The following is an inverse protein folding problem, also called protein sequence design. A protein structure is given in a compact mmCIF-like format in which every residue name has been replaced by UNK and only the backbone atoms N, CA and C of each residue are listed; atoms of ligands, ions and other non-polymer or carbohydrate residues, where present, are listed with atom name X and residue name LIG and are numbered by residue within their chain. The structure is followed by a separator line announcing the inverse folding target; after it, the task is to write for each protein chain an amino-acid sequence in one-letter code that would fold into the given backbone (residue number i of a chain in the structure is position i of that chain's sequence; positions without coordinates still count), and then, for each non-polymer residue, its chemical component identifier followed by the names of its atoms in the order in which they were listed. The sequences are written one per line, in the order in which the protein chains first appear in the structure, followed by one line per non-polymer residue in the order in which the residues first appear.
data_IF_772208479684
#
_entry.id   IF_772208479684
#
_cell.length_a   1.000
_cell.length_b   1.000
_cell.length_c   1.000
_cell.angle_alpha   90.00
_cell.angle_beta   90.00
_cell.angle_gamma   90.00
#
_symmetry.space_group_name_H-M   'P 1'
#
loop_
_entity.id
_entity.type
_entity.pdbx_description
1 polymer ?
#
# COMPACT_ATOMS: atom_id res chain seq x y z
N UNK A 1 26.02 11.20 36.31
CA UNK A 1 27.32 10.75 34.95
C UNK A 1 25.91 10.41 34.13
N UNK A 2 26.05 11.47 32.94
CA UNK A 2 25.24 11.21 31.61
C UNK A 2 25.73 9.32 31.28
N UNK A 3 24.79 8.50 30.65
CA UNK A 3 24.68 7.72 29.85
C UNK A 3 25.51 7.59 28.49
N UNK A 4 26.64 6.99 28.06
CA UNK A 4 26.86 7.30 27.28
C UNK A 4 27.10 5.79 26.10
N UNK A 5 25.98 5.22 25.36
CA UNK A 5 25.94 4.10 24.45
C UNK A 5 27.07 3.69 23.65
N UNK A 6 27.36 2.60 23.68
CA UNK A 6 28.90 1.80 22.71
C UNK A 6 27.58 1.53 22.07
N UNK A 7 28.57 1.41 20.72
CA UNK A 7 27.54 1.18 19.57
C UNK A 7 26.93 -0.33 19.63
N UNK A 8 27.82 -1.40 20.14
CA UNK A 8 27.55 -2.48 20.71
C UNK A 8 26.25 -2.54 21.41
N UNK A 9 25.93 -1.68 21.62
CA UNK A 9 24.42 -1.70 22.71
C UNK A 9 23.67 -1.37 21.22
N UNK A 10 23.91 -1.13 20.40
CA UNK A 10 22.48 0.03 19.40
C UNK A 10 22.46 -1.33 18.34
N UNK A 11 20.88 -1.59 18.51
CA UNK A 11 20.85 -2.70 17.34
C UNK A 11 19.34 -1.93 16.36
N UNK A 12 19.65 -1.86 15.16
CA UNK A 12 18.57 -1.31 13.51
C UNK A 12 17.50 -3.01 13.99
N UNK A 13 16.39 -2.97 13.75
CA UNK A 13 15.99 -3.88 13.46
C UNK A 13 14.93 -3.22 11.79
N UNK A 14 14.85 -4.44 10.46
CA UNK A 14 13.96 -3.59 9.69
C UNK A 14 12.75 -4.28 10.23
N UNK A 15 11.62 -3.70 10.13
CA UNK A 15 10.08 -4.26 10.31
C UNK A 15 9.30 -4.09 9.71
N UNK A 16 9.03 -5.09 8.42
CA UNK A 16 7.85 -4.92 7.62
C UNK A 16 7.12 -5.92 7.88
N UNK A 17 5.49 -6.22 6.91
CA UNK A 17 4.76 -7.26 6.61
C UNK A 17 5.50 -7.99 6.51
N UNK A 18 5.39 -9.26 7.13
CA UNK A 18 5.73 -10.72 6.50
C UNK A 18 4.66 -11.21 5.15
N UNK A 19 5.62 -11.16 3.93
CA UNK A 19 4.81 -10.99 2.77
C UNK A 19 5.27 -12.31 2.19
N UNK A 20 5.06 -13.69 1.71
CA UNK A 20 5.55 -14.15 0.66
C UNK A 20 5.38 -13.70 -0.76
N UNK A 21 6.68 -13.94 -0.87
CA UNK A 21 7.04 -13.29 -2.67
C UNK A 21 6.24 -14.68 -3.58
N UNK A 22 5.79 -14.19 -4.51
CA UNK A 22 4.71 -14.32 -5.17
C UNK A 22 5.35 -13.91 -7.31
N UNK A 23 6.69 -13.55 -7.08
CA UNK A 23 7.61 -13.87 -8.46
C UNK A 23 8.94 -13.76 -7.90
N UNK A 24 9.68 -13.99 -8.95
CA UNK A 24 11.51 -13.51 -8.82
C UNK A 24 11.39 -13.12 -10.55
N UNK A 25 12.59 -12.33 -10.21
CA UNK A 25 13.09 -11.95 -11.37
C UNK A 25 14.19 -11.61 -11.31
N UNK A 26 15.27 -12.08 -12.78
CA UNK A 26 16.97 -12.73 -13.31
C UNK A 26 16.40 -11.90 -14.64
N UNK A 27 17.91 -11.00 -14.74
CA UNK A 27 18.43 -11.01 -16.51
C UNK A 27 19.60 -11.30 -16.56
N UNK A 28 20.43 -11.14 -17.48
CA UNK A 28 21.84 -10.78 -17.85
C UNK A 28 22.31 -9.66 -17.56
N UNK A 29 21.48 -8.47 -17.41
CA UNK A 29 22.16 -7.19 -17.20
C UNK A 29 21.82 -6.97 -15.91
N UNK A 30 22.57 -6.43 -15.07
CA UNK A 30 23.18 -6.47 -13.60
C UNK A 30 22.68 -4.80 -12.84
N UNK A 31 22.06 -4.07 -13.86
CA UNK A 31 21.56 -2.80 -13.53
C UNK A 31 20.30 -2.67 -13.06
N UNK A 32 19.41 -3.91 -14.42
CA UNK A 32 17.97 -4.25 -14.05
C UNK A 32 17.73 -5.21 -12.62
N UNK A 33 18.82 -6.01 -12.30
CA UNK A 33 18.59 -7.06 -11.40
C UNK A 33 19.10 -5.97 -9.93
N UNK A 34 19.40 -5.31 -10.28
CA UNK A 34 19.76 -4.28 -8.75
C UNK A 34 18.73 -3.11 -8.55
N UNK A 35 18.35 -2.75 -9.69
CA UNK A 35 16.63 -1.97 -9.64
C UNK A 35 15.75 -2.59 -9.08
N UNK A 36 15.63 -4.13 -9.47
CA UNK A 36 14.47 -5.21 -8.79
C UNK A 36 14.94 -5.21 -7.02
N UNK A 37 15.90 -5.78 -6.91
CA UNK A 37 16.34 -5.42 -5.68
C UNK A 37 15.57 -4.34 -4.85
N UNK A 38 16.15 -2.74 -4.97
CA UNK A 38 16.06 -2.23 -4.88
C UNK A 38 14.45 -1.78 -4.59
N UNK A 39 13.74 -1.93 -5.59
CA UNK A 39 12.47 -1.70 -5.47
C UNK A 39 11.62 -2.73 -4.64
N UNK A 40 11.98 -3.81 -4.37
CA UNK A 40 11.67 -5.05 -3.76
C UNK A 40 11.83 -4.49 -1.98
N UNK A 41 13.19 -4.12 -1.52
CA UNK A 41 13.75 -3.46 -0.60
C UNK A 41 12.60 -2.47 -0.26
N UNK A 42 12.78 -1.69 -1.37
CA UNK A 42 11.72 0.08 -1.30
C UNK A 42 10.26 -0.12 -0.52
N UNK A 43 9.78 -1.35 -1.49
CA UNK A 43 8.17 -2.19 -1.02
C UNK A 43 8.42 -2.81 0.55
N UNK A 44 8.80 -3.39 0.93
CA UNK A 44 9.58 -3.69 2.56
C UNK A 44 9.29 -2.16 3.50
N UNK A 45 10.30 -1.28 2.87
CA UNK A 45 9.91 -0.72 3.65
C UNK A 45 9.19 0.30 3.78
N UNK A 46 8.32 0.16 3.05
CA UNK A 46 6.90 1.27 2.95
C UNK A 46 5.37 0.25 3.68
N UNK A 47 5.89 -0.98 3.35
CA UNK A 47 4.72 -1.93 4.18
C UNK A 47 4.93 -2.19 5.58
N UNK A 48 3.58 -1.66 5.80
CA UNK A 48 3.98 -2.05 7.21
C UNK A 48 2.13 -1.61 8.05
N UNK A 49 2.30 -2.62 9.53
CA UNK A 49 0.65 -2.50 9.49
C UNK A 49 -0.53 -2.25 8.42
N UNK A 50 -0.08 -3.56 7.89
CA UNK A 50 -1.45 -3.40 6.84
C UNK A 50 -1.63 -2.74 5.71
N UNK A 51 -1.39 -1.86 5.16
CA UNK A 51 -1.06 -0.83 4.45
C UNK A 51 0.37 -0.35 4.15
N UNK A 52 -0.14 0.14 2.93
CA UNK A 52 1.86 1.11 2.27
C UNK A 52 1.75 2.24 2.84
N UNK A 53 2.55 3.03 2.82
CA UNK A 53 2.82 3.95 3.21
C UNK A 53 3.34 4.97 2.59
N UNK A 54 3.50 6.30 1.74
CA UNK A 54 4.01 7.23 1.18
C UNK A 54 5.46 7.01 1.26
N UNK A 55 5.85 7.69 1.87
CA UNK A 55 7.44 7.85 2.91
C UNK A 55 7.49 7.04 4.20
N UNK A 56 9.16 6.08 4.57
CA UNK A 56 9.03 6.06 5.63
C UNK A 56 9.70 6.67 6.62
N UNK A 57 10.01 7.93 6.66
CA UNK A 57 10.88 9.11 7.23
C UNK A 57 9.71 10.58 7.29
N UNK A 58 8.82 10.79 6.51
CA UNK A 58 8.03 12.07 7.18
C UNK A 58 6.19 11.62 8.06
N UNK A 59 5.70 11.93 6.43
CA UNK A 59 3.92 11.42 6.93
C UNK A 59 3.79 10.06 7.10
N UNK A 60 4.54 9.00 6.83
CA UNK A 60 4.45 7.53 6.96
C UNK A 60 2.65 6.98 7.46
N UNK A 61 1.71 7.82 5.96
CA UNK A 61 0.53 7.46 5.41
C UNK A 61 0.42 6.80 4.49
N UNK A 62 -0.83 6.21 4.39
CA UNK A 62 -1.71 5.56 3.69
C UNK A 62 -2.16 6.25 2.42
N UNK A 63 -2.00 6.80 1.44
CA UNK A 63 -2.05 7.66 0.30
C UNK A 63 -2.37 7.15 -0.33
N UNK A 64 -3.82 7.44 -1.55
CA UNK A 64 -4.16 6.17 -2.40
C UNK A 64 -3.81 6.49 -3.44
N UNK A 65 -2.85 7.66 -4.44
CA UNK A 65 -1.68 7.82 -4.97
C UNK A 65 -0.61 7.11 -4.89
N UNK A 66 0.20 7.09 -3.99
CA UNK A 66 1.01 6.12 -3.74
C UNK A 66 0.41 4.42 -4.28
N UNK A 67 -0.73 4.10 -3.38
CA UNK A 67 -1.19 3.08 -3.10
C UNK A 67 -1.46 2.55 -5.07
N UNK A 68 -2.18 3.84 -5.80
CA UNK A 68 -2.38 3.44 -7.32
C UNK A 68 -0.97 3.21 -7.99
N UNK A 69 0.17 3.84 -7.65
CA UNK A 69 1.26 3.99 -8.27
C UNK A 69 2.19 2.61 -8.16
N UNK A 70 1.45 2.19 -7.08
CA UNK A 70 3.02 0.80 -6.64
C UNK A 70 1.81 -0.30 -6.49
N UNK A 71 0.17 -0.71 -6.90
CA UNK A 71 0.17 -1.74 -6.63
C UNK A 71 -0.12 -2.70 -7.31
N UNK A 72 0.20 -1.96 -8.49
CA UNK A 72 0.91 -3.17 -9.77
C UNK A 72 2.48 -4.19 -9.52
N UNK A 73 2.81 -3.33 -8.82
CA UNK A 73 4.41 -3.80 -8.33
C UNK A 73 4.58 -4.52 -7.37
N UNK A 74 3.75 -4.03 -6.09
CA UNK A 74 3.26 -4.97 -4.75
C UNK A 74 2.74 -6.36 -4.86
N UNK A 75 1.71 -6.07 -5.97
CA UNK A 75 0.77 -7.40 -6.35
C UNK A 75 1.67 -8.14 -7.20
N UNK A 76 2.42 -7.79 -8.12
CA UNK A 76 3.64 -8.82 -9.13
C UNK A 76 4.28 -9.37 -7.93
N UNK A 77 5.09 -8.60 -7.24
CA UNK A 77 6.17 -9.09 -6.29
C UNK A 77 5.94 -10.43 -5.31
N UNK A 78 4.33 -9.94 -4.46
CA UNK A 78 4.45 -10.98 -3.08
C UNK A 78 2.41 -11.07 -3.33
N UNK A 79 2.26 -11.96 -2.37
CA UNK A 79 0.73 -12.22 -2.51
C UNK A 79 0.61 -11.00 -0.85
N UNK A 80 0.10 -9.90 -1.54
CA UNK A 80 -0.23 -8.74 -1.16
C UNK A 80 -1.75 -9.13 -0.98
N UNK A 81 -2.60 -9.90 -1.40
CA UNK A 81 -4.35 -9.91 -1.43
C UNK A 81 -4.54 -9.40 0.29
N UNK A 82 -4.30 -9.79 1.14
CA UNK A 82 -4.87 -9.69 2.32
C UNK A 82 -4.73 -8.27 2.83
N UNK A 83 -3.63 -7.65 2.37
CA UNK A 83 -3.11 -6.11 2.69
C UNK A 83 -3.91 -5.03 2.38
N UNK A 84 -4.34 -5.64 0.79
CA UNK A 84 -5.57 -4.89 0.46
C UNK A 84 -6.94 -4.67 0.89
N UNK A 85 -6.87 -5.91 1.15
CA UNK A 85 -8.66 -6.78 2.01
C UNK A 85 -7.94 -5.73 3.33
N UNK A 86 -7.55 -5.41 4.19
CA UNK A 86 -7.48 -4.46 5.02
C UNK A 86 -7.39 -3.26 4.92
N UNK A 87 -6.31 -2.44 3.93
CA UNK A 87 -6.25 -1.28 3.95
C UNK A 87 -7.40 -0.63 2.87
N UNK A 88 -8.54 -1.34 1.97
CA UNK A 88 -9.52 -0.85 1.51
C UNK A 88 -10.83 -0.67 2.89
N UNK A 89 -10.76 -1.88 4.09
CA UNK A 89 -11.38 -1.75 4.86
C UNK A 89 -11.67 0.18 5.73
N UNK A 90 -9.75 0.62 5.66
CA UNK A 90 -10.20 1.84 6.29
C UNK A 90 -10.30 2.71 5.01
N UNK A 91 -9.99 2.83 4.25
CA UNK A 91 -10.89 3.14 2.75
C UNK A 91 -12.34 3.16 3.01
N UNK A 92 -13.32 2.27 3.44
CA UNK A 92 -14.43 2.11 3.26
C UNK A 92 -15.14 2.94 4.74
N UNK A 93 -14.41 3.13 5.92
CA UNK A 93 -13.97 3.58 7.46
C UNK A 93 -14.18 4.70 7.11
N UNK A 94 -13.52 5.75 6.22
CA UNK A 94 -13.31 6.81 6.40
C UNK A 94 -14.00 7.90 4.86
N UNK A 95 -14.69 7.33 4.09
CA UNK A 95 -15.99 7.26 2.95
C UNK A 95 -16.97 8.32 4.18
N UNK A 96 -17.02 9.39 3.36
CA UNK A 96 -18.29 10.42 3.86
C UNK A 96 -19.63 10.15 2.88
N UNK A 97 -20.69 10.71 4.10
CA UNK A 97 -22.06 10.07 3.63
C UNK A 97 -22.54 10.29 2.33
N UNK A 98 -22.32 11.57 1.62
CA UNK A 98 -22.23 11.83 0.78
C UNK A 98 -21.70 11.23 -0.76
N UNK A 99 -20.15 10.24 -0.20
CA UNK A 99 -19.24 9.35 -0.75
C UNK A 99 -17.46 10.17 -1.52
N UNK A 100 -17.79 11.58 -0.36
CA UNK A 100 -16.28 12.20 -0.18
C UNK A 100 -15.74 11.06 -0.09
N UNK A 101 -14.07 11.15 -0.15
CA UNK A 101 -13.00 10.28 -0.01
C UNK A 101 -11.70 11.42 0.35
N UNK A 102 -11.10 11.41 1.34
CA UNK A 102 -9.91 11.97 1.73
C UNK A 102 -8.85 11.36 0.68
N UNK A 103 -7.85 12.21 0.65
CA UNK A 103 -6.45 11.24 0.34
C UNK A 103 -5.66 10.06 0.85
N UNK A 104 -6.22 10.14 2.38
CA UNK A 104 -4.96 9.06 2.88
C UNK A 104 -6.62 8.10 3.77
N UNK A 105 -6.23 6.74 3.87
CA UNK A 105 -6.32 6.27 4.65
C UNK A 105 -5.51 4.66 5.71
N UNK A 106 -5.74 4.53 6.69
CA UNK A 106 -6.88 5.19 7.48
C UNK A 106 -6.32 6.43 7.93
N UNK A 107 -6.87 7.00 9.29
CA UNK A 107 -6.49 8.52 9.47
C UNK A 107 -6.91 9.57 9.04
N UNK A 108 -7.57 9.68 7.44
CA UNK A 108 -7.99 10.46 6.92
C UNK A 108 -7.98 11.99 6.82
N UNK A 109 -8.31 12.73 6.03
CA UNK A 109 -7.65 14.38 5.36
C UNK A 109 -7.21 14.62 4.66
N UNK A 110 -7.52 16.08 4.54
CA UNK A 110 -7.83 16.53 2.81
C UNK A 110 -8.86 16.36 1.70
N UNK A 111 -9.51 16.95 0.80
CA UNK A 111 -10.31 16.38 -0.36
C UNK A 111 -9.20 15.46 -1.16
N UNK A 112 -9.69 14.43 -1.68
CA UNK A 112 -9.35 13.47 -2.79
C UNK A 112 -9.22 14.40 -4.30
N UNK A 113 -8.67 14.13 -4.91
CA UNK A 113 -8.74 14.38 -6.42
C UNK A 113 -9.01 12.39 -6.66
N UNK A 114 -9.23 12.64 -8.16
CA UNK A 114 -9.82 11.12 -8.55
C UNK A 114 -8.40 10.24 -8.78
N UNK A 115 -7.15 10.61 -8.37
CA UNK A 115 -6.15 9.41 -8.25
C UNK A 115 -5.78 9.08 -7.39
N UNK A 116 -6.23 9.87 -6.32
CA UNK A 116 -5.86 9.48 -4.66
C UNK A 116 -7.35 8.59 -4.37
N UNK A 117 -8.28 9.36 -4.96
CA UNK A 117 -9.76 8.68 -4.30
C UNK A 117 -9.96 7.28 -4.92
N UNK A 118 -9.34 7.33 -6.69
CA UNK A 118 -9.68 6.24 -7.25
C UNK A 118 -9.14 4.92 -6.86
N UNK A 119 -8.18 5.05 -5.37
CA UNK A 119 -7.90 3.91 -5.24
C UNK A 119 -9.24 3.04 -4.50
N UNK A 120 -9.88 3.53 -3.92
CA UNK A 120 -11.45 2.79 -3.89
C UNK A 120 -11.82 1.79 -4.88
N UNK A 121 -11.70 2.32 -6.51
CA UNK A 121 -11.79 1.44 -7.15
C UNK A 121 -10.34 1.20 -8.05
N UNK A 122 -9.64 1.11 -7.92
CA UNK A 122 -8.57 0.36 -9.25
C UNK A 122 -7.58 -0.53 -7.74
N UNK A 123 -8.18 -0.04 -6.82
CA UNK A 123 -7.14 -1.77 -6.05
C UNK A 123 -8.09 -2.58 -5.81
N UNK A 124 -9.47 -2.99 -5.56
CA UNK A 124 -10.34 -3.54 -5.76
C UNK A 124 -9.94 -4.44 -7.26
N UNK A 125 -9.71 -3.74 -8.34
CA UNK A 125 -9.92 -4.12 -9.83
C UNK A 125 -8.84 -4.78 -9.58
N UNK A 126 -7.52 -4.24 -9.81
CA UNK A 126 -6.32 -5.08 -10.03
C UNK A 126 -6.03 -5.78 -8.76
N UNK A 127 -6.51 -6.11 -7.63
CA UNK A 127 -6.74 -7.68 -6.76
C UNK A 127 -7.28 -8.27 -7.44
N UNK A 128 -8.81 -8.44 -8.36
CA UNK A 128 -9.04 -9.41 -9.16
C UNK A 128 -7.97 -9.71 -10.09
N UNK A 129 -7.47 -8.46 -10.98
CA UNK A 129 -6.95 -8.90 -12.19
C UNK A 129 -5.68 -9.82 -11.72
N UNK A 130 -5.04 -9.39 -10.74
CA UNK A 130 -3.90 -10.11 -10.36
C UNK A 130 -3.76 -11.71 -9.68
N UNK A 131 -5.08 -11.84 -9.04
CA UNK A 131 -5.35 -13.00 -8.25
C UNK A 131 -6.69 -14.00 -8.18
N UNK A 132 -7.83 -13.33 -9.36
CA UNK A 132 -8.85 -13.71 -9.75
C UNK A 132 -9.42 -13.67 -8.39
N UNK A 133 -9.36 -12.81 -7.37
CA UNK A 133 -10.49 -12.62 -6.21
C UNK A 133 -10.84 -11.50 -6.20
N UNK A 134 -12.78 -11.69 -6.69
CA UNK A 134 -14.00 -10.76 -6.60
C UNK A 134 -14.39 -10.03 -5.27
N UNK A 135 -13.68 -10.78 -4.17
CA UNK A 135 -14.27 -10.21 -2.94
C UNK A 135 -14.24 -8.97 -2.79
N UNK A 136 -13.13 -8.09 -3.08
CA UNK A 136 -13.06 -6.75 -2.39
C UNK A 136 -13.85 -5.64 -3.61
N UNK A 137 -14.37 -6.57 -5.21
CA UNK A 137 -15.13 -5.73 -6.12
C UNK A 137 -16.24 -5.93 -5.35
N UNK A 138 -16.79 -7.32 -5.33
CA UNK A 138 -18.26 -7.31 -4.40
C UNK A 138 -18.27 -6.52 -3.11
N UNK A 139 -17.44 -6.61 -2.05
CA UNK A 139 -17.57 -6.11 -0.85
C UNK A 139 -17.84 -4.05 -0.74
N UNK A 140 -16.74 -3.73 -2.07
CA UNK A 140 -16.86 -2.65 -2.34
C UNK A 140 -17.98 -1.79 -3.19
N UNK A 141 -18.60 -2.49 -3.83
CA UNK A 141 -18.67 -1.89 -4.92
C UNK A 141 -19.82 -0.51 -4.74
N UNK A 142 -20.69 -0.98 -3.69
CA UNK A 142 -21.48 0.48 -3.18
C UNK A 142 -20.94 1.44 -2.92
N UNK A 143 -19.88 1.52 -2.03
CA UNK A 143 -18.78 2.59 -2.02
C UNK A 143 -18.37 3.06 -3.08
N UNK A 144 -17.93 2.08 -4.58
CA UNK A 144 -17.46 2.34 -5.51
C UNK A 144 -18.50 3.56 -6.34
N UNK A 145 -20.11 3.22 -6.44
CA UNK A 145 -20.84 4.01 -6.72
C UNK A 145 -21.43 5.67 -6.43
N UNK A 146 -21.14 5.15 -5.12
CA UNK A 146 -21.42 6.16 -4.25
C UNK A 146 -19.84 7.67 -4.41
N UNK A 147 -18.96 7.14 -4.72
CA UNK A 147 -17.54 7.83 -5.12
C UNK A 147 -17.94 8.17 -6.49
N UNK A 148 -18.46 7.54 -7.63
CA UNK A 148 -18.52 8.01 -8.59
C UNK A 148 -19.91 9.17 -8.61
N UNK A 149 -20.43 9.10 -7.92
CA UNK A 149 -21.84 9.99 -7.78
C UNK A 149 -21.47 11.22 -6.73
N UNK A 150 -20.09 11.45 -6.17
CA UNK A 150 -20.00 12.30 -5.74
C UNK A 150 -19.40 13.47 -6.80
#
# INVERSE_FOLDING_TARGET
MPYHPQPSQIKAYLVHGDYRPASTFVCSDVDLNAIHDMVNYTLRCLTFSGYMVDCPHLERAGYGGDGNSSTQAFQTMYDAAPTYMNWLQAWGDVMQEDGGLPHVAPAGGGGGGPYWCGFIVLAPWRTYVNYGDSRLLERYYDNMKKWFGY
#
